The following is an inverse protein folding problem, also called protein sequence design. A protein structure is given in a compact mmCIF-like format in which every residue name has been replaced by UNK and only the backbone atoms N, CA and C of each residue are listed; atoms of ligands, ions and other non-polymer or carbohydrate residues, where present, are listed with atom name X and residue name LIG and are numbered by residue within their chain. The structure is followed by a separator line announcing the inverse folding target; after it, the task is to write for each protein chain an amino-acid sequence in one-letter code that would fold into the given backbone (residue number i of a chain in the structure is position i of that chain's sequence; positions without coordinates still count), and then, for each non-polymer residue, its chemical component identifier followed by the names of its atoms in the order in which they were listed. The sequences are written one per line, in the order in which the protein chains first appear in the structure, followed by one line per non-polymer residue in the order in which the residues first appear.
data_IF_581758845552
#
_entry.id   IF_581758845552
#
_cell.length_a   1.000
_cell.length_b   1.000
_cell.length_c   1.000
_cell.angle_alpha   90.00
_cell.angle_beta   90.00
_cell.angle_gamma   90.00
#
_symmetry.space_group_name_H-M   'P 1'
#
loop_
_entity.id
_entity.type
_entity.pdbx_description
1 polymer ?
#
# COMPACT_ATOMS: atom_id res chain seq x y z
N UNK A 1 11.18 -29.98 -28.48
CA UNK A 1 10.15 -31.04 -29.78
C UNK A 1 9.41 -30.13 -30.40
N UNK A 2 8.39 -30.39 -31.64
CA UNK A 2 8.18 -29.41 -32.43
C UNK A 2 7.05 -28.34 -31.66
N UNK A 3 6.84 -28.81 -30.64
CA UNK A 3 5.91 -28.29 -29.95
C UNK A 3 7.31 -26.76 -28.94
N UNK A 4 8.24 -26.85 -28.88
CA UNK A 4 9.06 -25.72 -28.67
C UNK A 4 9.32 -24.51 -30.02
N UNK A 5 8.84 -24.91 -31.38
CA UNK A 5 9.24 -24.02 -32.14
C UNK A 5 7.64 -23.29 -32.73
N UNK A 6 6.40 -23.16 -31.90
CA UNK A 6 5.60 -22.39 -32.17
C UNK A 6 5.44 -21.17 -30.64
N UNK A 7 6.01 -20.34 -30.64
CA UNK A 7 5.81 -19.59 -29.15
C UNK A 7 4.79 -18.58 -29.36
N UNK A 8 3.78 -18.77 -29.25
CA UNK A 8 2.74 -18.23 -29.41
C UNK A 8 2.91 -16.51 -28.86
N UNK A 9 2.45 -15.60 -30.04
CA UNK A 9 2.77 -14.47 -29.86
C UNK A 9 1.53 -13.74 -29.60
N UNK A 10 0.30 -14.20 -28.54
CA UNK A 10 -0.58 -13.80 -28.31
C UNK A 10 -0.92 -12.80 -27.10
N UNK A 11 0.04 -12.87 -25.95
CA UNK A 11 0.39 -12.15 -24.68
C UNK A 11 1.32 -10.73 -25.53
N UNK A 12 1.72 -11.21 -26.68
CA UNK A 12 3.02 -9.78 -27.21
C UNK A 12 1.39 -8.85 -28.06
N UNK A 13 0.32 -9.43 -28.13
CA UNK A 13 -0.75 -8.46 -28.50
C UNK A 13 -1.39 -8.12 -27.73
N UNK A 14 -1.58 -8.48 -26.42
CA UNK A 14 -2.47 -8.07 -25.27
C UNK A 14 -2.89 -7.13 -25.21
N UNK A 15 -4.09 -6.83 -25.40
CA UNK A 15 -5.09 -5.57 -25.38
C UNK A 15 -4.58 -4.43 -24.43
N UNK A 16 -5.57 -5.63 -23.30
CA UNK A 16 -4.74 -4.73 -21.82
C UNK A 16 -3.79 -4.57 -21.08
N UNK A 17 -2.73 -5.25 -22.33
CA UNK A 17 -1.53 -3.96 -22.14
C UNK A 17 -1.11 -2.74 -23.07
N UNK A 18 -1.30 -2.98 -24.27
CA UNK A 18 -1.24 -2.21 -25.02
C UNK A 18 -2.27 -0.75 -24.80
N UNK A 19 -3.30 -0.83 -24.29
CA UNK A 19 -4.10 0.18 -23.35
C UNK A 19 -3.11 0.80 -22.49
N UNK A 20 -2.13 0.08 -21.43
CA UNK A 20 -1.56 0.62 -20.36
C UNK A 20 -0.16 1.42 -21.00
N UNK A 21 0.59 0.85 -21.76
CA UNK A 21 1.75 1.29 -22.88
C UNK A 21 1.33 2.30 -23.79
N UNK A 22 0.29 2.36 -24.52
CA UNK A 22 -0.68 3.91 -25.27
C UNK A 22 -0.95 4.98 -23.94
N UNK A 23 -0.75 4.54 -22.83
CA UNK A 23 -1.31 5.73 -21.57
C UNK A 23 -0.49 6.84 -21.52
N UNK A 24 -0.55 7.89 -21.69
CA UNK A 24 -0.08 9.19 -22.12
C UNK A 24 0.76 8.79 -20.42
N UNK A 25 -0.19 9.22 -19.62
CA UNK A 25 0.40 9.42 -18.07
C UNK A 25 1.12 8.51 -17.57
N UNK A 26 0.85 6.92 -18.30
CA UNK A 26 2.22 6.10 -17.70
C UNK A 26 3.40 6.09 -18.45
N UNK A 27 3.25 6.52 -19.59
CA UNK A 27 4.71 6.95 -20.75
C UNK A 27 5.39 8.02 -20.04
N UNK A 28 4.34 8.97 -19.33
CA UNK A 28 5.21 9.82 -18.97
C UNK A 28 5.99 9.80 -17.43
N UNK A 29 5.88 9.16 -16.69
CA UNK A 29 5.97 8.07 -15.70
C UNK A 29 7.21 7.41 -15.67
N UNK A 30 7.16 6.48 -16.95
CA UNK A 30 8.69 5.62 -17.14
C UNK A 30 9.78 6.22 -17.36
N UNK A 31 9.34 7.44 -18.25
CA UNK A 31 10.70 8.76 -18.63
C UNK A 31 11.12 9.31 -17.65
N UNK A 32 10.08 9.85 -16.66
CA UNK A 32 10.62 11.06 -15.57
C UNK A 32 11.39 10.26 -14.35
N UNK A 33 10.75 8.50 -14.34
CA UNK A 33 11.79 8.04 -12.93
C UNK A 33 12.69 7.03 -13.78
N UNK A 34 13.36 7.16 -15.14
CA UNK A 34 13.98 6.38 -15.44
C UNK A 34 13.57 4.65 -15.12
N UNK A 35 12.62 4.51 -15.34
CA UNK A 35 12.15 3.17 -14.93
C UNK A 35 12.55 1.87 -15.38
N UNK A 36 12.58 2.30 -16.75
CA UNK A 36 13.43 0.74 -17.52
C UNK A 36 14.99 0.51 -16.74
N UNK A 37 15.42 1.41 -16.38
CA UNK A 37 16.53 1.12 -16.00
C UNK A 37 16.70 -0.31 -14.49
N UNK A 38 15.82 -0.74 -13.88
CA UNK A 38 15.18 -1.66 -12.86
C UNK A 38 14.61 -2.73 -13.50
N UNK A 39 14.67 -2.97 -15.53
CA UNK A 39 14.03 -4.35 -15.82
C UNK A 39 16.00 -5.12 -16.42
N UNK A 40 15.44 -6.50 -15.51
CA UNK A 40 16.64 -7.12 -16.24
C UNK A 40 15.77 -7.66 -16.74
N UNK A 41 16.87 -8.20 -18.01
CA UNK A 41 16.65 -8.80 -19.17
C UNK A 41 16.49 -10.29 -19.09
N UNK A 42 17.35 -10.90 -17.95
CA UNK A 42 17.83 -12.43 -17.60
C UNK A 42 16.71 -12.94 -16.94
N UNK A 43 16.31 -12.08 -15.78
CA UNK A 43 14.43 -12.04 -15.16
C UNK A 43 13.68 -12.12 -15.74
N UNK A 44 13.65 -11.36 -16.35
CA UNK A 44 12.45 -10.87 -17.63
C UNK A 44 12.52 -12.69 -18.61
N UNK A 45 13.53 -13.21 -18.97
CA UNK A 45 13.25 -14.26 -19.95
C UNK A 45 13.52 -15.62 -18.87
N UNK A 46 13.26 -15.39 -17.39
CA UNK A 46 13.59 -16.38 -16.44
C UNK A 46 12.07 -16.19 -16.32
N UNK A 47 11.68 -15.47 -15.84
CA UNK A 47 9.76 -15.70 -15.53
C UNK A 47 8.76 -16.47 -16.62
N UNK A 48 9.50 -15.35 -18.21
CA UNK A 48 8.46 -15.94 -19.11
C UNK A 48 8.96 -17.45 -19.47
N UNK A 49 10.02 -17.66 -18.89
CA UNK A 49 9.65 -19.68 -19.31
C UNK A 49 9.15 -20.53 -18.23
N UNK A 50 9.23 -20.07 -16.78
CA UNK A 50 7.82 -20.35 -15.81
C UNK A 50 6.85 -20.05 -16.69
N UNK A 51 6.29 -18.91 -16.70
CA UNK A 51 5.01 -18.45 -17.60
C UNK A 51 4.45 -19.47 -18.44
N UNK A 52 5.70 -20.07 -19.67
CA UNK A 52 5.12 -20.74 -20.78
C UNK A 52 5.11 -22.18 -20.20
N UNK A 53 5.38 -22.61 -19.05
CA UNK A 53 5.03 -24.04 -18.10
C UNK A 53 3.32 -24.34 -17.97
N UNK A 54 3.08 -22.76 -16.84
CA UNK A 54 2.28 -22.57 -16.14
C UNK A 54 0.80 -23.53 -17.26
N UNK A 55 -0.53 -23.90 -16.47
CA UNK A 55 -1.63 -24.25 -17.18
C UNK A 55 -2.70 -23.18 -17.82
N UNK A 56 -2.17 -22.16 -17.09
CA UNK A 56 -3.26 -20.88 -17.29
C UNK A 56 -2.66 -20.04 -18.35
N UNK A 57 -1.20 -19.94 -18.71
CA UNK A 57 -0.76 -19.89 -20.20
C UNK A 57 -1.40 -20.41 -21.09
N UNK A 58 -1.32 -21.90 -20.96
CA UNK A 58 -1.39 -22.66 -21.53
C UNK A 58 -2.59 -22.38 -22.48
N UNK A 59 -4.04 -22.08 -21.77
CA UNK A 59 -4.86 -22.48 -21.73
C UNK A 59 -5.46 -20.65 -22.42
N UNK A 60 -4.68 -19.75 -21.68
CA UNK A 60 -5.11 -18.16 -22.74
C UNK A 60 -4.51 -17.87 -23.64
N UNK A 61 -3.53 -19.15 -24.04
CA UNK A 61 -3.23 -18.92 -25.52
C UNK A 61 -3.96 -19.90 -26.35
N UNK A 62 -4.45 -21.20 -25.93
CA UNK A 62 -5.37 -22.03 -26.94
C UNK A 62 -6.68 -21.08 -27.37
N UNK A 63 -6.96 -20.09 -26.49
CA UNK A 63 -8.26 -19.40 -26.57
C UNK A 63 -7.99 -18.64 -28.19
N UNK A 64 -8.91 -18.91 -29.41
CA UNK A 64 -9.01 -18.33 -30.74
C UNK A 64 -8.84 -17.08 -31.24
N UNK A 65 -10.17 -16.30 -30.00
CA UNK A 65 -10.57 -15.22 -29.99
C UNK A 65 -9.88 -14.69 -28.77
N UNK A 66 -9.67 -13.00 -28.86
CA UNK A 66 -9.56 -12.63 -27.65
C UNK A 66 -10.66 -11.86 -26.59
N UNK A 67 -10.37 -11.77 -25.49
CA UNK A 67 -11.43 -11.93 -24.55
C UNK A 67 -10.53 -10.91 -23.73
N UNK A 68 -11.49 -9.56 -23.24
CA UNK A 68 -10.83 -8.35 -22.19
C UNK A 68 -10.55 -8.83 -21.11
N UNK A 69 -11.54 -9.92 -20.61
CA UNK A 69 -11.63 -10.39 -19.58
C UNK A 69 -10.54 -11.88 -19.23
N UNK A 70 -10.09 -12.57 -20.35
CA UNK A 70 -9.10 -13.67 -20.39
C UNK A 70 -7.71 -12.66 -20.45
N UNK A 71 -6.98 -11.29 -21.47
CA UNK A 71 -6.59 -10.51 -21.73
C UNK A 71 -6.32 -10.20 -20.02
N UNK A 72 -7.32 -9.54 -19.13
CA UNK A 72 -7.32 -9.17 -17.70
C UNK A 72 -6.50 -10.23 -17.00
N UNK A 73 -7.31 -11.18 -16.76
CA UNK A 73 -6.86 -12.23 -16.21
C UNK A 73 -5.36 -12.78 -16.28
N UNK A 74 -4.83 -13.27 -17.55
CA UNK A 74 -3.21 -13.54 -17.39
C UNK A 74 -2.08 -12.63 -16.81
N UNK A 75 -2.97 -11.37 -17.12
CA UNK A 75 -1.74 -10.37 -16.45
C UNK A 75 -1.95 -10.02 -15.08
N UNK A 76 -3.10 -10.15 -14.29
CA UNK A 76 -2.96 -10.64 -13.15
C UNK A 76 -2.48 -11.76 -12.68
N UNK A 77 -2.41 -12.86 -13.37
CA UNK A 77 -2.08 -14.49 -12.87
C UNK A 77 -0.17 -14.20 -12.75
N UNK A 78 0.13 -13.41 -14.05
CA UNK A 78 1.37 -13.16 -14.29
C UNK A 78 1.72 -12.26 -13.28
N UNK A 79 1.42 -11.23 -12.86
CA UNK A 79 1.81 -10.04 -11.51
C UNK A 79 1.86 -11.52 -10.02
N UNK A 80 0.79 -12.11 -10.14
CA UNK A 80 0.76 -12.37 -8.67
C UNK A 80 1.74 -13.38 -8.45
N UNK A 81 1.65 -14.46 -9.53
CA UNK A 81 2.50 -15.96 -9.60
C UNK A 81 3.40 -16.17 -9.90
N UNK A 82 4.31 -14.96 -10.86
CA UNK A 82 5.54 -14.96 -11.66
C UNK A 82 6.18 -13.65 -11.33
N UNK A 83 5.69 -12.90 -10.23
CA UNK A 83 6.21 -11.61 -9.97
C UNK A 83 6.26 -11.58 -8.63
N UNK A 84 4.98 -11.53 -7.94
CA UNK A 84 4.91 -11.14 -6.46
C UNK A 84 4.88 -12.62 -5.62
N UNK A 85 4.36 -13.57 -6.40
CA UNK A 85 5.36 -14.93 -5.64
C UNK A 85 7.02 -15.54 -5.92
N UNK A 86 7.45 -14.71 -7.22
CA UNK A 86 8.65 -15.09 -7.72
C UNK A 86 10.09 -14.83 -6.32
N UNK A 87 10.61 -15.75 -5.88
CA UNK A 87 11.57 -15.39 -4.60
C UNK A 87 12.57 -14.45 -5.45
N UNK A 88 13.42 -14.51 -6.43
CA UNK A 88 14.07 -14.04 -7.30
C UNK A 88 13.94 -12.67 -8.00
N UNK A 89 12.49 -12.14 -7.86
CA UNK A 89 11.84 -10.99 -8.46
C UNK A 89 11.68 -10.56 -7.03
N UNK A 90 11.50 -10.57 -6.33
CA UNK A 90 10.89 -10.22 -4.56
C UNK A 90 12.68 -9.91 -4.19
N UNK A 91 13.70 -10.39 -4.47
CA UNK A 91 15.22 -10.47 -4.26
C UNK A 91 15.76 -8.83 -5.11
N UNK A 92 15.41 -9.19 -6.61
CA UNK A 92 15.70 -8.12 -7.46
C UNK A 92 14.71 -6.60 -6.98
N UNK A 93 13.65 -6.35 -6.51
CA UNK A 93 13.04 -5.52 -6.22
C UNK A 93 13.31 -4.94 -4.48
N UNK A 94 13.75 -6.22 -3.63
CA UNK A 94 14.57 -5.70 -2.43
C UNK A 94 16.09 -4.91 -2.79
N UNK A 95 16.99 -5.29 -3.65
CA UNK A 95 18.04 -4.58 -4.01
C UNK A 95 18.24 -3.08 -4.79
N UNK A 96 16.90 -3.58 -6.10
CA UNK A 96 16.88 -2.21 -6.24
C UNK A 96 15.89 -0.56 -6.37
N UNK A 97 14.82 -1.18 -4.97
CA UNK A 97 13.87 -0.31 -4.48
C UNK A 97 14.18 -0.47 -3.14
N UNK A 98 14.83 0.79 -2.24
CA UNK A 98 15.25 0.88 -0.87
C UNK A 98 13.47 1.01 -0.61
N UNK A 99 13.56 -0.38 0.62
CA UNK A 99 12.31 0.21 1.62
C UNK A 99 10.97 -0.75 0.81
N UNK A 100 11.39 -1.57 -0.26
CA UNK A 100 10.41 -2.42 -0.94
C UNK A 100 9.61 -3.53 0.24
N UNK A 101 10.59 -4.15 1.09
CA UNK A 101 10.00 -4.77 2.45
C UNK A 101 8.94 -4.05 2.56
N UNK A 102 8.82 -2.68 3.46
CA UNK A 102 7.63 -1.61 3.85
C UNK A 102 6.81 -1.62 2.51
N UNK A 103 7.16 -1.61 1.29
CA UNK A 103 6.19 -0.77 0.33
C UNK A 103 5.20 -2.24 -0.34
N UNK A 104 6.02 -3.04 -0.90
CA UNK A 104 5.45 -4.37 -0.92
C UNK A 104 3.67 -4.57 -0.89
N UNK A 105 3.50 -4.78 0.25
CA UNK A 105 1.71 -4.63 0.78
C UNK A 105 1.04 -3.82 -0.07
N UNK A 106 1.48 -1.98 0.45
CA UNK A 106 0.91 -1.03 -0.62
C UNK A 106 0.85 -1.50 -2.01
N UNK A 107 2.12 -1.88 -2.74
CA UNK A 107 1.90 -2.01 -4.03
C UNK A 107 0.68 -3.40 -4.38
N UNK A 108 0.45 -3.87 -3.79
CA UNK A 108 -0.32 -5.40 -3.75
C UNK A 108 -1.54 -5.03 -3.76
N UNK A 109 -2.18 -4.11 -2.86
CA UNK A 109 -3.46 -3.47 -2.80
C UNK A 109 -3.69 -2.68 -3.84
N UNK A 110 -2.45 -1.64 -4.23
CA UNK A 110 -2.90 -0.73 -5.79
C UNK A 110 -2.81 -1.71 -6.95
N UNK A 111 -2.27 -2.26 -6.41
CA UNK A 111 -2.76 -3.75 -7.80
C UNK A 111 -3.63 -4.34 -8.43
N UNK A 112 -4.26 -4.81 -7.16
CA UNK A 112 -5.42 -5.54 -7.04
C UNK A 112 -7.13 -4.48 -7.14
N UNK A 113 -6.74 -3.26 -6.78
CA UNK A 113 -7.28 -2.03 -6.92
C UNK A 113 -7.42 -1.46 -8.79
N UNK A 114 -6.25 -1.75 -9.17
CA UNK A 114 -5.87 -1.71 -10.62
C UNK A 114 -6.64 -2.51 -11.47
N UNK A 115 -6.08 -3.50 -11.40
CA UNK A 115 -6.55 -4.92 -12.19
C UNK A 115 -8.51 -4.88 -11.98
N UNK A 116 -9.39 -4.51 -11.01
CA UNK A 116 -10.61 -4.14 -10.87
C UNK A 116 -10.91 -2.53 -11.27
N UNK A 117 -10.72 -2.21 -11.62
CA UNK A 117 -10.57 -0.55 -12.10
C UNK A 117 -11.30 -0.76 -14.05
N UNK A 118 -12.51 -0.35 -14.12
CA UNK A 118 -12.67 -0.17 -15.53
C UNK A 118 -12.28 1.64 -16.18
N UNK A 119 -12.05 2.01 -15.66
CA UNK A 119 -11.39 3.52 -15.84
C UNK A 119 -10.40 4.12 -16.47
N UNK A 120 -10.43 5.05 -17.34
CA UNK A 120 -8.99 5.34 -17.79
C UNK A 120 -8.16 5.61 -16.53
N UNK A 121 -7.22 4.70 -16.03
CA UNK A 121 -6.02 5.29 -15.31
C UNK A 121 -4.99 6.56 -15.63
N UNK A 122 -5.03 7.34 -14.23
CA UNK A 122 -3.83 8.46 -14.24
C UNK A 122 -2.96 8.23 -13.95
N UNK A 123 -1.80 7.30 -13.94
CA UNK A 123 -0.45 7.15 -13.28
C UNK A 123 0.39 7.99 -12.56
N UNK A 124 -0.19 9.75 -12.81
CA UNK A 124 0.08 10.01 -12.49
C UNK A 124 -0.18 10.56 -10.85
N UNK A 125 -1.78 10.07 -10.73
CA UNK A 125 -2.64 10.13 -9.50
C UNK A 125 -3.01 8.98 -8.98
N UNK A 126 -1.83 7.83 -8.64
CA UNK A 126 -2.15 6.84 -8.04
C UNK A 126 -3.11 6.59 -6.52
N UNK A 127 -1.87 7.74 -5.88
CA UNK A 127 -2.53 8.30 -4.39
C UNK A 127 -3.53 9.44 -5.16
N UNK A 128 -4.98 9.56 -4.52
CA UNK A 128 -6.05 10.02 -4.53
C UNK A 128 -5.24 11.64 -3.76
N UNK A 129 -5.65 12.91 -4.36
CA UNK A 129 -5.31 14.21 -3.84
C UNK A 129 -5.99 14.10 -2.37
N UNK A 130 -7.27 13.94 -2.21
CA UNK A 130 -7.59 13.35 -0.70
C UNK A 130 -6.58 12.96 0.39
N UNK A 131 -6.63 11.34 0.14
CA UNK A 131 -5.37 10.61 0.95
C UNK A 131 -4.16 11.55 1.18
N UNK A 132 -3.47 12.48 0.10
CA UNK A 132 -1.91 13.47 0.42
C UNK A 132 -2.78 14.44 1.47
N UNK A 133 -3.81 14.65 1.15
CA UNK A 133 -3.80 16.05 1.77
C UNK A 133 -4.38 15.84 3.09
N UNK A 134 -4.89 14.51 3.16
CA UNK A 134 -5.19 13.76 4.40
C UNK A 134 -3.76 13.65 5.40
N UNK A 135 -2.92 13.13 5.13
CA UNK A 135 -1.19 12.66 5.02
C UNK A 135 -0.32 13.73 5.63
N UNK A 136 -0.73 14.61 4.72
CA UNK A 136 -0.14 16.35 4.90
C UNK A 136 -0.60 17.18 6.47
N UNK A 137 -1.78 16.66 6.51
CA UNK A 137 -3.04 17.50 7.10
C UNK A 137 -2.39 16.61 8.54
N UNK A 138 -2.69 15.64 9.09
CA UNK A 138 -2.08 14.99 9.81
C UNK A 138 -0.80 14.58 10.57
N UNK A 139 0.76 15.11 9.76
CA UNK A 139 1.87 15.43 10.09
C UNK A 139 1.64 17.11 10.61
N UNK A 140 1.35 17.71 9.60
CA UNK A 140 1.05 19.36 10.46
C UNK A 140 0.40 19.96 11.67
N UNK A 141 -0.38 18.92 11.93
CA UNK A 141 -1.52 19.45 12.88
C UNK A 141 -0.57 18.62 14.20
N UNK A 142 -0.29 17.33 14.14
CA UNK A 142 0.58 16.42 14.90
C UNK A 142 2.12 17.46 15.28
N UNK A 143 2.75 18.59 14.72
CA UNK A 143 3.61 19.06 14.85
C UNK A 143 3.31 20.14 15.31
N UNK A 144 1.63 20.77 15.19
CA UNK A 144 1.54 22.55 15.71
C UNK A 144 0.76 21.86 17.10
N UNK A 145 0.18 20.71 17.11
CA UNK A 145 -0.36 20.20 18.69
C UNK A 145 0.31 19.59 19.71
N UNK A 146 2.07 19.27 19.16
CA UNK A 146 3.07 18.42 19.86
C UNK A 146 2.78 18.59 21.50
N UNK A 147 2.69 19.94 21.89
CA UNK A 147 3.16 20.56 23.42
C UNK A 147 1.61 20.04 23.87
N UNK A 148 0.41 19.88 22.98
CA UNK A 148 -1.11 19.58 24.06
C UNK A 148 -1.18 18.35 23.72
N UNK A 149 -0.70 17.68 22.68
CA UNK A 149 -1.20 15.98 22.41
C UNK A 149 0.21 15.00 23.74
N UNK A 150 1.23 15.89 24.11
CA UNK A 150 2.18 15.53 24.64
C UNK A 150 1.31 15.63 26.05
N UNK A 151 1.07 16.96 26.62
CA UNK A 151 -0.04 17.09 27.60
C UNK A 151 -0.55 15.84 28.45
N UNK A 152 -1.57 15.74 27.39
CA UNK A 152 -2.62 14.46 27.38
C UNK A 152 -2.14 13.17 27.55
N UNK A 153 -1.13 12.58 26.76
CA UNK A 153 -0.11 12.00 26.81
C UNK A 153 1.01 11.32 28.06
N UNK A 154 1.33 12.41 28.89
CA UNK A 154 2.30 12.25 30.45
C UNK A 154 1.17 11.87 31.13
N UNK A 155 0.48 11.94 31.83
CA UNK A 155 0.05 11.77 32.54
C UNK A 155 -0.70 10.00 32.67
N UNK A 156 -0.74 8.95 31.25
CA UNK A 156 -1.47 7.76 31.07
C UNK A 156 -0.17 7.06 30.75
N UNK A 157 0.67 7.43 30.59
CA UNK A 157 2.72 7.05 30.95
C UNK A 157 2.85 6.56 32.19
N UNK A 158 2.47 6.90 33.23
CA UNK A 158 2.74 6.39 35.12
C UNK A 158 2.64 5.16 35.07
N UNK A 159 1.62 4.05 34.46
CA UNK A 159 2.07 2.78 34.74
C UNK A 159 3.19 2.41 34.02
N UNK A 160 3.55 3.03 33.20
CA UNK A 160 4.63 2.82 31.77
C UNK A 160 6.28 3.29 32.22
N UNK A 161 7.28 2.42 32.26
CA UNK A 161 8.38 3.27 32.46
C UNK A 161 8.47 4.26 31.31
N UNK A 162 8.29 5.74 31.82
CA UNK A 162 8.08 6.75 30.80
C UNK A 162 9.19 7.41 30.14
N UNK A 163 10.17 7.55 30.89
CA UNK A 163 12.08 7.18 30.45
C UNK A 163 12.18 6.00 29.24
N UNK A 164 11.71 4.85 29.09
CA UNK A 164 11.93 3.83 28.19
C UNK A 164 10.68 3.80 27.31
N UNK A 165 9.67 4.68 26.55
CA UNK A 165 9.02 4.59 25.75
C UNK A 165 9.86 4.94 24.63
N UNK A 166 9.26 3.80 23.30
CA UNK A 166 10.16 4.50 22.17
C UNK A 166 9.80 5.70 21.19
N UNK A 167 10.91 6.02 20.57
CA UNK A 167 10.62 7.39 20.12
C UNK A 167 9.08 7.08 19.04
N UNK A 168 9.32 5.56 17.99
CA UNK A 168 7.69 5.41 17.54
C UNK A 168 6.64 5.52 18.44
N UNK A 169 6.52 4.66 18.80
CA UNK A 169 5.51 4.59 20.13
C UNK A 169 4.83 6.05 20.55
N UNK A 170 5.58 6.94 20.99
CA UNK A 170 5.42 8.90 21.24
C UNK A 170 4.59 9.28 20.05
N UNK A 171 5.70 9.14 19.14
CA UNK A 171 4.91 9.42 17.87
C UNK A 171 3.68 9.46 17.43
N UNK A 172 3.41 7.66 17.42
CA UNK A 172 2.15 7.45 17.14
C UNK A 172 1.22 7.84 18.01
N UNK A 173 1.41 8.31 19.34
CA UNK A 173 0.49 8.23 20.38
C UNK A 173 0.01 9.88 19.66
N UNK A 174 0.80 10.58 19.33
CA UNK A 174 1.06 12.14 19.11
C UNK A 174 0.24 12.21 18.35
N UNK A 175 0.26 11.63 17.18
CA UNK A 175 -0.54 11.50 15.86
C UNK A 175 -1.74 11.07 16.42
N UNK A 176 -1.70 9.92 17.06
CA UNK A 176 -3.76 9.06 17.35
C UNK A 176 -4.23 10.19 17.84
N UNK A 177 -3.67 11.00 18.71
CA UNK A 177 -4.30 11.80 19.82
C UNK A 177 -4.55 13.34 19.02
N UNK A 178 -3.15 13.53 17.98
CA UNK A 178 -4.28 14.94 16.86
C UNK A 178 -5.19 14.74 16.27
N UNK A 179 -5.24 12.78 15.71
CA UNK A 179 -6.02 12.17 14.78
C UNK A 179 -8.17 12.54 15.39
N UNK A 180 -7.73 12.00 16.62
CA UNK A 180 -8.92 11.94 17.51
C UNK A 180 -9.63 13.61 18.13
N UNK A 181 -9.09 14.37 17.70
CA UNK A 181 -9.25 15.71 18.25
C UNK A 181 -9.69 16.50 16.92
N UNK A 182 -8.39 16.26 15.99
CA UNK A 182 -8.78 17.18 14.98
C UNK A 182 -9.43 16.72 13.68
N UNK A 183 -9.75 15.54 13.28
CA UNK A 183 -9.98 15.08 12.61
C UNK A 183 -11.41 14.41 12.36
N UNK A 184 -12.31 15.17 12.48
CA UNK A 184 -13.69 15.59 12.79
C UNK A 184 -14.11 14.00 11.85
N UNK A 185 -14.03 13.62 10.30
CA UNK A 185 -14.68 12.43 9.68
C UNK A 185 -14.30 11.62 9.59
N UNK A 186 -13.61 11.03 10.82
CA UNK A 186 -12.35 9.83 10.88
C UNK A 186 -13.20 8.70 12.36
N UNK A 187 -13.58 8.09 12.67
CA UNK A 187 -14.19 7.02 13.99
C UNK A 187 -13.23 7.56 14.79
N UNK A 188 -13.42 7.37 15.59
CA UNK A 188 -12.84 7.02 16.95
C UNK A 188 -11.86 5.73 17.11
N UNK A 189 -12.75 4.73 16.63
CA UNK A 189 -12.31 3.07 16.78
C UNK A 189 -11.51 3.05 15.48
N UNK A 190 -11.55 3.76 14.39
CA UNK A 190 -10.91 3.33 13.32
C UNK A 190 -9.07 4.12 13.55
N UNK A 191 -9.25 5.28 13.96
CA UNK A 191 -8.08 5.52 14.48
C UNK A 191 -7.69 4.80 15.58
N UNK A 192 -7.43 4.65 16.70
CA UNK A 192 -7.20 3.67 17.25
C UNK A 192 -6.61 2.64 16.78
N UNK A 193 -7.45 1.76 15.84
CA UNK A 193 -6.97 0.23 15.22
C UNK A 193 -5.84 0.91 14.51
N UNK A 194 -5.84 1.65 13.61
CA UNK A 194 -5.07 2.14 12.40
C UNK A 194 -3.17 2.03 13.12
N UNK A 195 -3.33 3.31 14.19
CA UNK A 195 -2.38 3.06 15.11
C UNK A 195 -1.61 2.01 15.53
N UNK A 196 -2.50 1.30 15.89
CA UNK A 196 -1.69 -0.49 16.65
C UNK A 196 -1.47 -1.02 15.85
N UNK A 197 -2.05 -0.96 14.80
CA UNK A 197 -1.60 -1.79 13.71
C UNK A 197 -0.06 -1.26 12.95
N UNK A 198 -0.13 0.29 12.93
CA UNK A 198 1.90 0.83 12.69
C UNK A 198 2.38 0.56 13.72
N UNK A 199 2.34 0.20 14.69
CA UNK A 199 3.03 0.46 16.17
C UNK A 199 3.51 -0.96 16.09
N UNK A 200 2.51 -1.99 15.95
CA UNK A 200 3.07 -3.35 15.25
C UNK A 200 3.92 -3.55 14.40
N UNK A 201 3.67 -2.64 13.27
CA UNK A 201 4.63 -3.07 11.86
C UNK A 201 6.17 -2.08 12.50
N UNK A 202 6.15 -1.11 13.13
CA UNK A 202 7.48 -0.06 13.01
C UNK A 202 8.13 0.06 14.48
N UNK A 203 7.49 -0.68 15.38
CA UNK A 203 8.01 -0.13 16.92
C UNK A 203 8.21 -1.41 17.40
N UNK A 204 8.33 -2.02 18.34
CA UNK A 204 8.55 -3.01 19.20
C UNK A 204 7.53 -4.37 19.51
N UNK A 205 7.79 -5.51 19.80
CA UNK A 205 6.64 -6.12 20.28
C UNK A 205 5.44 -6.30 21.27
N UNK A 206 5.58 -5.23 22.05
CA UNK A 206 4.69 -4.90 22.93
C UNK A 206 4.04 -3.70 22.38
N UNK A 207 4.39 -3.16 21.25
CA UNK A 207 3.94 -1.35 21.12
C UNK A 207 2.34 -1.20 20.90
N UNK A 208 2.19 -2.28 20.34
CA UNK A 208 0.80 -2.62 19.56
C UNK A 208 -0.32 -2.15 21.21
N UNK A 209 -0.02 -3.28 21.93
CA UNK A 209 -0.70 -3.41 23.21
C UNK A 209 -0.30 -1.63 24.19
N UNK A 210 0.77 -1.98 24.18
CA UNK A 210 1.08 -0.44 24.55
C UNK A 210 0.38 0.83 23.89
N UNK A 211 0.26 1.27 22.67
CA UNK A 211 -0.46 2.47 22.04
C UNK A 211 -2.22 1.95 22.07
N UNK A 212 -2.43 0.63 21.92
CA UNK A 212 -4.14 1.08 22.47
C UNK A 212 -4.23 1.04 23.56
N UNK A 213 -4.01 0.78 25.04
CA UNK A 213 -4.42 0.77 26.12
C UNK A 213 -3.79 2.46 26.42
N UNK A 214 -3.04 3.11 26.03
CA UNK A 214 -2.83 4.77 25.92
C UNK A 214 -3.74 4.80 25.63
N UNK A 215 -4.29 5.29 24.28
CA UNK A 215 -5.02 5.97 22.94
C UNK A 215 -6.57 5.60 23.84
N UNK A 216 -6.75 4.44 23.92
CA UNK A 216 -8.50 4.07 25.03
C UNK A 216 -8.53 5.02 26.39
N UNK A 217 -7.37 5.00 27.13
CA UNK A 217 -7.40 5.93 28.30
C UNK A 217 -7.55 7.46 27.74
N UNK A 218 -6.93 7.92 27.30
CA UNK A 218 -6.92 9.46 26.83
C UNK A 218 -8.07 9.36 25.64
N UNK A 219 -9.07 8.71 25.56
CA UNK A 219 -10.15 8.42 24.41
C UNK A 219 -11.78 9.14 24.94
N UNK A 220 -11.28 8.13 26.44
CA UNK A 220 -12.44 8.19 27.82
C UNK A 220 -12.21 9.51 27.82
N UNK A 221 -11.59 9.98 28.92
CA UNK A 221 -11.10 11.46 29.11
C UNK A 221 -11.48 12.13 28.35
N UNK A 222 -11.18 12.52 27.35
CA UNK A 222 -11.69 13.28 25.80
C UNK A 222 -13.47 13.07 25.73
N UNK A 223 -14.01 12.21 26.11
CA UNK A 223 -14.84 12.43 25.86
C UNK A 223 -15.45 12.30 27.09
N UNK A 224 -15.36 12.21 28.11
CA UNK A 224 -15.93 12.73 29.22
C UNK A 224 -16.02 14.24 29.67
N UNK A 225 -14.68 14.86 28.81
CA UNK A 225 -14.68 16.13 28.80
C UNK A 225 -15.50 16.89 27.93
N UNK A 226 -16.18 15.78 27.01
CA UNK A 226 -16.81 16.63 25.77
C UNK A 226 -15.96 17.30 24.72
N UNK A 227 -14.76 17.09 24.46
CA UNK A 227 -13.84 17.08 23.81
C UNK A 227 -13.67 16.65 22.43
N UNK A 228 -14.49 15.34 22.38
CA UNK A 228 -14.49 14.50 21.13
C UNK A 228 -15.93 15.26 20.34
N UNK A 229 -15.68 15.70 18.91
CA UNK A 229 -16.60 15.88 17.70
C UNK A 229 -16.48 15.27 16.66
N UNK A 230 -16.60 14.18 16.36
CA UNK A 230 -16.84 13.50 14.75
C UNK A 230 -18.17 13.80 14.38
N UNK A 231 -18.09 13.95 13.04
CA UNK A 231 -19.14 13.67 11.90
C UNK A 231 -19.65 12.33 11.98
N UNK A 232 -20.76 12.61 11.92
CA UNK A 232 -21.68 11.70 11.63
C UNK A 232 -21.38 10.94 10.24
N UNK A 233 -20.94 9.69 9.77
CA UNK A 233 -20.93 9.59 8.16
C UNK A 233 -22.40 9.51 7.35
N UNK A 234 -22.49 10.05 7.09
CA UNK A 234 -24.01 10.06 5.85
C UNK A 234 -24.06 8.82 5.40
N UNK A 235 -24.39 7.64 5.60
CA UNK A 235 -24.24 6.43 5.22
C UNK A 235 -25.17 6.19 4.14
#
# INVERSE_FOLDING_TARGET
TAEDLNVSTKIAGNEFLWNILDNETFTEKIKDKNISRYIDEDLVQKIYKKLAATPEYKEYIAERERNYKSEVAIVKFIFDNNIFDDEAVMEHFADELPGWEDDSDMVKILMDNFFKSSSKINFLKLISAEKNEYAHNLLHTTLEKEAYCTELIQPKLNNWDAERVALIDMLLLRMGVAELLYFPTIPTKVTINEFIEIAKMYSTPQSGQFVNGVLDNILKDLVKENKIHKEARNA
#
